data_IF_153048497210
#
_entry.id   IF_153048497210
#
_cell.length_a   1.000
_cell.length_b   1.000
_cell.length_c   1.000
_cell.angle_alpha   90.00
_cell.angle_beta   90.00
_cell.angle_gamma   90.00
#
_symmetry.space_group_name_H-M   'P 1'
#
loop_
_entity.id
_entity.type
_entity.pdbx_description
1 polymer ?
#
# COMPACT_ATOMS: atom_id res chain seq x y z
N UNK A 1 30.68 -27.22 5.78
CA UNK A 1 28.67 -26.58 5.93
C UNK A 1 28.89 -25.22 4.67
N UNK A 2 27.73 -25.67 4.15
CA UNK A 2 27.28 -24.89 2.98
C UNK A 2 26.70 -23.66 3.86
N UNK A 3 27.26 -22.62 3.05
CA UNK A 3 26.43 -21.22 3.66
C UNK A 3 24.88 -21.28 3.01
N UNK A 4 23.64 -21.05 3.74
CA UNK A 4 22.50 -20.85 3.92
C UNK A 4 22.77 -19.76 2.43
N UNK A 5 21.76 -20.13 1.21
CA UNK A 5 21.34 -18.71 0.33
C UNK A 5 20.10 -18.17 1.20
N UNK A 6 19.65 -16.91 0.61
CA UNK A 6 18.83 -16.33 0.63
C UNK A 6 18.21 -16.02 -0.27
N UNK A 7 16.59 -15.89 -0.04
CA UNK A 7 15.40 -15.87 -1.03
C UNK A 7 15.52 -15.06 -1.39
N UNK A 8 15.79 -14.51 -2.88
CA UNK A 8 16.05 -12.95 -3.16
C UNK A 8 14.51 -12.68 -3.35
N UNK A 9 13.66 -13.28 -3.72
CA UNK A 9 12.25 -13.04 -3.58
C UNK A 9 11.58 -12.34 -2.21
N UNK A 10 12.13 -12.98 -1.32
CA UNK A 10 11.65 -12.48 -0.38
C UNK A 10 12.22 -11.00 0.21
N UNK A 11 14.17 -11.03 0.57
CA UNK A 11 14.63 -10.22 0.54
C UNK A 11 13.96 -8.96 -0.47
N UNK A 12 13.62 -9.12 -1.55
CA UNK A 12 13.08 -7.94 -2.17
C UNK A 12 11.44 -7.17 -1.79
N UNK A 13 10.74 -8.31 -1.19
CA UNK A 13 9.37 -7.87 -0.41
C UNK A 13 9.04 -7.44 0.99
N UNK A 14 9.92 -8.23 1.83
CA UNK A 14 10.20 -7.63 2.83
C UNK A 14 11.62 -7.49 3.52
N UNK A 15 11.10 -6.32 4.86
CA UNK A 15 12.55 -5.52 5.38
C UNK A 15 12.06 -5.70 7.05
N UNK A 16 13.35 -6.06 7.92
CA UNK A 16 13.30 -6.53 9.18
C UNK A 16 13.21 -5.18 9.91
N UNK A 17 12.46 -5.33 10.93
CA UNK A 17 12.11 -3.98 11.79
C UNK A 17 13.55 -4.36 13.27
N UNK A 18 13.45 -2.98 13.77
CA UNK A 18 14.25 -3.29 15.06
C UNK A 18 13.73 -4.58 15.92
N UNK A 19 12.72 -4.46 16.13
CA UNK A 19 12.07 -5.17 17.21
C UNK A 19 11.66 -6.51 16.73
N UNK A 20 12.38 -7.51 15.51
CA UNK A 20 12.32 -8.17 15.00
C UNK A 20 11.42 -8.99 14.22
N UNK A 21 10.18 -7.83 14.03
CA UNK A 21 9.20 -8.07 13.01
C UNK A 21 9.42 -7.57 11.57
N UNK A 22 8.55 -7.59 10.62
CA UNK A 22 9.16 -7.38 9.20
C UNK A 22 8.06 -6.66 9.14
N UNK A 23 8.06 -5.40 7.91
CA UNK A 23 7.59 -4.98 7.15
C UNK A 23 7.15 -5.04 5.64
N UNK A 24 5.93 -5.10 5.44
CA UNK A 24 5.29 -5.65 3.75
C UNK A 24 4.80 -4.41 3.30
N UNK A 25 4.44 -4.00 1.84
CA UNK A 25 3.57 -3.23 1.49
C UNK A 25 2.27 -3.89 1.44
N UNK A 26 1.21 -3.45 0.87
CA UNK A 26 0.03 -3.74 1.37
C UNK A 26 -0.59 -4.55 -0.30
N UNK A 27 -1.34 -5.33 -0.45
CA UNK A 27 -1.59 -6.22 -1.89
C UNK A 27 -2.82 -4.95 -2.37
N UNK A 28 -3.15 -5.28 -3.32
CA UNK A 28 -4.41 -4.67 -4.27
C UNK A 28 -4.57 -3.20 -4.09
N UNK A 29 -3.49 -2.53 -4.67
CA UNK A 29 -2.97 -1.40 -4.34
C UNK A 29 -2.18 -0.82 -5.98
N UNK A 30 -2.68 -1.15 -6.66
CA UNK A 30 -1.57 -1.08 -8.04
C UNK A 30 -2.49 -1.16 -9.10
N UNK A 31 -3.05 -1.95 -9.20
CA UNK A 31 -4.10 -1.75 -10.96
C UNK A 31 -5.72 -1.93 -10.28
N UNK A 32 -6.97 -1.15 -11.10
CA UNK A 32 -7.80 -1.15 -10.91
C UNK A 32 -8.65 -0.77 -9.60
N UNK A 33 -7.80 1.18 -9.50
CA UNK A 33 -8.62 1.31 -8.41
C UNK A 33 -9.29 2.32 -8.42
N UNK A 34 -10.02 2.48 -9.59
CA UNK A 34 -11.12 3.35 -10.20
C UNK A 34 -12.45 2.79 -9.58
N UNK A 35 -12.65 1.23 -9.81
CA UNK A 35 -13.75 0.54 -9.40
C UNK A 35 -13.91 0.21 -7.77
N UNK A 36 -12.35 0.06 -7.24
CA UNK A 36 -12.73 -0.23 -6.12
C UNK A 36 -12.83 0.49 -4.96
N UNK A 37 -13.85 0.52 -3.91
CA UNK A 37 -14.40 1.24 -2.99
C UNK A 37 -13.19 1.56 -1.87
N UNK A 38 -12.75 2.88 -2.25
CA UNK A 38 -11.52 3.40 -0.95
C UNK A 38 -12.69 3.45 0.22
N UNK A 39 -11.92 3.06 1.40
CA UNK A 39 -12.36 3.69 2.24
C UNK A 39 -11.75 4.59 2.51
N UNK A 40 -10.67 5.56 1.88
CA UNK A 40 -10.06 6.54 2.40
C UNK A 40 -9.50 7.69 1.15
N UNK A 41 -10.49 9.02 1.70
CA UNK A 41 -9.77 9.86 1.17
C UNK A 41 -9.28 10.32 -0.59
N UNK A 42 -8.93 9.42 -1.63
CA UNK A 42 -8.90 9.68 -2.63
C UNK A 42 -9.56 10.63 -3.95
N UNK A 43 -10.72 10.18 -3.32
CA UNK A 43 -11.70 11.77 -4.09
C UNK A 43 -11.56 12.81 -4.26
N UNK A 44 -11.45 13.48 -2.91
CA UNK A 44 -10.82 14.50 -2.12
C UNK A 44 -9.12 15.50 -2.56
N UNK A 45 -8.26 14.62 -3.38
CA UNK A 45 -7.37 14.88 -3.64
C UNK A 45 -7.33 14.96 -5.23
N UNK A 46 -8.13 14.19 -5.99
CA UNK A 46 -8.16 14.12 -7.27
C UNK A 46 -9.46 15.09 -7.83
N UNK A 47 -10.59 15.55 -7.67
CA UNK A 47 -11.50 17.00 -7.52
C UNK A 47 -11.99 17.65 -6.27
N UNK A 48 -11.14 18.79 -6.43
CA UNK A 48 -11.26 19.97 -5.40
C UNK A 48 -12.27 20.85 -5.70
N UNK A 49 -13.42 20.22 -7.03
CA UNK A 49 -15.04 20.93 -7.29
C UNK A 49 -15.83 20.30 -6.68
N UNK A 50 -15.85 19.24 -6.21
CA UNK A 50 -16.49 18.39 -4.99
C UNK A 50 -17.07 18.91 -3.85
N UNK A 51 -16.39 20.01 -3.30
CA UNK A 51 -16.39 20.53 -2.16
C UNK A 51 -17.72 21.25 -1.72
N UNK A 52 -18.52 21.82 -3.19
CA UNK A 52 -19.35 23.12 -2.89
C UNK A 52 -20.69 22.76 -3.05
N UNK A 53 -20.86 21.07 -3.09
CA UNK A 53 -22.50 21.04 -3.05
C UNK A 53 -22.73 20.14 -1.86
N UNK A 54 -22.07 19.83 -0.49
CA UNK A 54 -22.44 18.96 0.38
C UNK A 54 -22.38 20.37 1.48
N UNK A 55 -22.87 21.47 1.23
CA UNK A 55 -23.35 22.46 2.72
C UNK A 55 -25.14 22.55 2.60
N UNK A 56 -25.31 21.25 3.25
CA UNK A 56 -26.36 21.74 4.06
C UNK A 56 -26.21 21.37 5.35
#
# INVERSE_FOLDING_TARGET
>A
MPKIKTVRGAAKRFKKTASGGFKRKQSHLRHILTKKQLSVNVIYVINPWLRKQTKF
#
